data_IF_583723925694
#
_entry.id   IF_583723925694
#
_cell.length_a   1.000
_cell.length_b   1.000
_cell.length_c   1.000
_cell.angle_alpha   90.00
_cell.angle_beta   90.00
_cell.angle_gamma   90.00
#
_symmetry.space_group_name_H-M   'P 1'
#
loop_
_entity.id
_entity.type
_entity.pdbx_description
1 polymer ?
#
# COMPACT_ATOMS: atom_id res chain seq x y z
N UNK A 1 -0.60 18.60 -4.47
CA UNK A 1 -0.62 18.50 -5.86
C UNK A 1 -0.75 17.33 -5.80
N UNK A 2 -2.49 16.80 -6.31
CA UNK A 2 -2.70 15.54 -5.97
C UNK A 2 -2.56 15.18 -7.73
N UNK A 3 -1.69 14.52 -8.07
CA UNK A 3 -1.68 13.28 -9.53
C UNK A 3 -2.26 12.44 -8.99
N UNK A 4 -3.89 11.97 -10.11
CA UNK A 4 -4.20 11.26 -10.60
C UNK A 4 -3.86 9.88 -11.20
N UNK A 5 -3.75 8.67 -10.73
CA UNK A 5 -3.17 7.42 -11.33
C UNK A 5 -3.65 7.63 -13.31
N UNK A 6 -4.23 8.32 -13.53
CA UNK A 6 -5.27 8.57 -15.03
C UNK A 6 -4.44 9.48 -15.63
N UNK A 7 -3.72 10.07 -14.96
CA UNK A 7 -2.07 11.07 -15.66
C UNK A 7 -0.61 10.57 -16.05
N UNK A 8 -0.77 9.85 -15.86
CA UNK A 8 0.76 8.95 -15.59
C UNK A 8 0.62 8.45 -17.04
N UNK A 9 1.86 9.29 -17.79
CA UNK A 9 2.24 8.29 -19.32
C UNK A 9 2.62 6.55 -18.99
N UNK A 10 1.94 5.89 -19.97
CA UNK A 10 2.54 4.39 -20.15
C UNK A 10 1.74 3.58 -19.12
N UNK A 11 0.86 3.76 -18.15
CA UNK A 11 -0.60 2.57 -17.80
C UNK A 11 -0.72 1.93 -18.95
N UNK A 12 -0.08 0.96 -19.32
CA UNK A 12 -0.79 0.03 -19.96
C UNK A 12 -2.23 -0.90 -19.46
N UNK A 13 -3.03 -0.75 -21.05
CA UNK A 13 -4.56 -1.84 -20.23
C UNK A 13 -4.51 -3.01 -19.33
N UNK A 14 -3.11 -3.75 -19.37
CA UNK A 14 -3.25 -4.85 -18.27
C UNK A 14 -3.00 -4.50 -16.85
N UNK A 15 -2.35 -3.27 -16.50
CA UNK A 15 -2.38 -2.94 -15.55
C UNK A 15 -3.62 -2.30 -14.94
N UNK A 16 -4.77 -1.87 -15.55
CA UNK A 16 -6.09 -1.71 -14.88
C UNK A 16 -6.97 -3.07 -14.67
N UNK A 17 -6.47 -4.08 -15.33
CA UNK A 17 -6.92 -5.09 -15.14
C UNK A 17 -6.14 -5.93 -13.48
N UNK A 18 -5.06 -5.97 -13.44
CA UNK A 18 -4.28 -6.48 -12.50
C UNK A 18 -4.79 -6.27 -11.01
N UNK A 19 -4.56 -7.37 -10.20
CA UNK A 19 -4.79 -6.83 -8.89
C UNK A 19 -4.18 -5.45 -7.70
N UNK A 20 -5.54 -4.90 -7.25
CA UNK A 20 -4.70 -3.37 -6.56
C UNK A 20 -3.35 -4.13 -6.20
N UNK A 21 -2.25 -3.74 -5.28
CA UNK A 21 -1.18 -4.34 -4.59
C UNK A 21 -0.66 -2.66 -3.70
N UNK A 22 -0.68 -2.88 -2.45
CA UNK A 22 -0.70 -2.24 -1.53
C UNK A 22 0.41 -2.69 -0.34
N UNK A 23 1.50 -1.73 -0.78
CA UNK A 23 2.92 -1.64 0.57
C UNK A 23 2.00 -0.72 1.78
N UNK A 24 2.12 -1.65 3.11
CA UNK A 24 1.70 -1.16 4.53
C UNK A 24 2.88 -1.35 5.44
N UNK A 25 3.22 -0.19 5.95
CA UNK A 25 4.07 0.18 7.07
C UNK A 25 3.63 0.86 8.26
N UNK A 26 4.10 0.60 9.58
CA UNK A 26 4.39 1.85 10.54
C UNK A 26 5.28 2.67 10.40
N UNK A 27 5.19 3.70 10.73
CA UNK A 27 6.61 4.86 10.66
C UNK A 27 7.84 4.41 11.36
N UNK A 28 8.64 5.20 10.67
CA UNK A 28 10.01 4.93 12.10
C UNK A 28 9.95 5.47 12.99
N UNK A 29 10.80 4.59 13.86
CA UNK A 29 10.52 4.63 15.48
C UNK A 29 8.89 4.66 16.74
N UNK A 30 7.91 4.54 15.44
CA UNK A 30 6.46 4.19 15.72
C UNK A 30 6.20 2.30 15.82
N UNK A 31 6.19 1.71 17.05
CA UNK A 31 5.93 0.68 17.55
C UNK A 31 4.65 0.49 17.33
N UNK A 32 3.15 0.87 17.25
CA UNK A 32 1.76 0.92 17.35
C UNK A 32 1.58 -0.19 16.25
N UNK A 33 1.78 -0.77 16.14
CA UNK A 33 1.29 -1.29 14.30
C UNK A 33 0.13 -2.08 14.86
N UNK A 34 -1.27 -2.21 15.58
CA UNK A 34 -2.91 -2.69 15.83
C UNK A 34 -3.24 -2.22 14.74
N UNK A 35 -3.29 -0.33 14.85
CA UNK A 35 -4.33 0.16 13.41
C UNK A 35 -3.27 -0.42 11.81
N UNK A 36 -2.61 -0.67 11.39
CA UNK A 36 -2.06 -1.20 10.18
C UNK A 36 -2.10 -2.75 10.13
N UNK A 37 -2.34 -3.36 11.32
CA UNK A 37 -2.45 -4.72 11.16
C UNK A 37 -4.07 -5.13 11.12
N UNK A 38 -5.14 -4.17 11.51
CA UNK A 38 -6.70 -4.14 11.10
C UNK A 38 -6.60 -3.60 9.54
N UNK A 39 -6.19 -2.52 9.66
CA UNK A 39 -6.43 -1.76 7.58
C UNK A 39 -5.36 -2.81 7.08
N UNK A 40 -4.62 -3.62 6.73
CA UNK A 40 -4.54 -4.66 5.71
C UNK A 40 -5.20 -5.54 5.75
N UNK A 41 -5.58 -5.77 6.73
CA UNK A 41 -6.64 -7.72 6.63
C UNK A 41 -8.02 -7.15 6.10
N UNK A 42 -8.12 -5.35 6.32
CA UNK A 42 -9.73 -4.83 5.43
C UNK A 42 -9.21 -4.59 4.21
N UNK A 43 -7.86 -4.43 4.06
CA UNK A 43 -7.73 -4.32 2.58
C UNK A 43 -7.78 -5.69 1.69
N UNK A 44 -7.20 -6.54 2.17
CA UNK A 44 -6.95 -7.77 1.69
C UNK A 44 -8.27 -8.41 1.60
N UNK A 45 -9.48 -8.13 2.67
CA UNK A 45 -10.61 -8.52 2.34
C UNK A 45 -11.89 -7.85 1.14
N UNK A 46 -11.08 -7.11 0.72
CA UNK A 46 -11.65 -6.01 -0.26
C UNK A 46 -11.03 -6.87 -1.55
N UNK A 47 -10.03 -7.81 -1.84
CA UNK A 47 -9.25 -8.55 -2.90
C UNK A 47 -8.08 -8.05 -3.58
N UNK A 48 -7.44 -6.85 -2.27
CA UNK A 48 -6.38 -6.24 -3.19
C UNK A 48 -5.37 -7.47 -2.28
N UNK A 49 -4.04 -7.38 -2.89
CA UNK A 49 -2.94 -8.21 -2.07
C UNK A 49 -1.85 -6.42 -1.66
N UNK A 50 -1.66 -7.24 -0.56
CA UNK A 50 -0.77 -6.77 0.79
C UNK A 50 0.35 -7.10 1.17
N UNK A 51 1.48 -6.61 0.86
CA UNK A 51 3.17 -6.23 1.27
C UNK A 51 2.86 -5.26 2.81
N UNK A 52 3.12 -6.54 3.73
CA UNK A 52 3.47 -5.73 5.02
C UNK A 52 4.53 -5.62 5.52
N UNK A 53 5.30 -4.21 5.77
CA UNK A 53 6.40 -4.78 6.34
C UNK A 53 7.12 -4.60 8.03
N UNK A 54 5.82 -4.51 8.52
CA UNK A 54 5.36 -4.25 10.08
C UNK A 54 5.79 -2.91 10.42
N UNK A 55 6.31 -2.73 11.76
CA UNK A 55 6.58 -1.46 12.36
C UNK A 55 7.75 -1.14 12.26
N UNK A 56 8.38 0.55 12.85
CA UNK A 56 9.79 1.10 12.76
C UNK A 56 10.21 1.39 11.21
N UNK A 57 9.57 1.44 9.88
CA UNK A 57 10.48 1.77 8.67
C UNK A 57 10.05 2.82 8.47
N UNK A 58 11.72 3.19 7.87
CA UNK A 58 11.91 4.63 7.82
C UNK A 58 11.46 4.60 6.03
N UNK A 59 11.95 5.71 5.14
CA UNK A 59 11.49 6.13 3.80
C UNK A 59 12.24 5.42 3.29
N UNK A 60 13.91 5.67 4.00
CA UNK A 60 15.05 5.73 2.91
C UNK A 60 15.34 4.24 2.71
N UNK A 61 16.11 4.50 1.65
CA UNK A 61 16.09 3.01 0.72
C UNK A 61 15.57 1.52 0.63
#
# INVERSE_FOLDING_TARGET
MSTAASDLPGVSDKARTAPLRFVTAASLFDGHDAAINIMRRLIQARGAEVIHLGHNRSVDD
#
